data_IF_156597990116
#
_entry.id   IF_156597990116
#
_cell.length_a   1.000
_cell.length_b   1.000
_cell.length_c   1.000
_cell.angle_alpha   90.00
_cell.angle_beta   90.00
_cell.angle_gamma   90.00
#
_symmetry.space_group_name_H-M   'P 1'
#
loop_
_entity.id
_entity.type
_entity.pdbx_description
1 polymer ?
#
# COMPACT_ATOMS: atom_id res chain seq x y z
N UNK A 1 -5.61 -8.71 29.20
CA UNK A 1 -4.65 -8.50 27.81
C UNK A 1 -3.90 -7.30 28.01
N UNK A 2 -2.71 -7.46 28.46
CA UNK A 2 -1.48 -6.39 28.78
C UNK A 2 -1.47 -5.89 27.61
N UNK A 3 -1.86 -4.31 27.76
CA UNK A 3 -1.76 -3.67 27.01
C UNK A 3 -0.39 -2.33 26.82
N UNK A 4 0.21 -2.15 25.80
CA UNK A 4 1.46 -0.91 26.04
C UNK A 4 0.70 0.27 25.13
N UNK A 5 1.63 1.43 25.92
CA UNK A 5 0.76 2.71 25.77
C UNK A 5 2.36 3.03 24.72
N UNK A 6 2.07 4.01 23.75
CA UNK A 6 2.53 4.72 23.06
C UNK A 6 2.44 6.21 22.99
N UNK A 7 3.75 6.77 23.14
CA UNK A 7 3.54 8.26 23.57
C UNK A 7 3.82 9.53 22.43
N UNK A 8 3.05 10.10 21.93
CA UNK A 8 3.43 10.37 20.40
C UNK A 8 3.61 12.02 20.54
N UNK A 9 4.37 13.30 19.78
CA UNK A 9 4.28 14.58 19.85
C UNK A 9 3.81 14.57 18.13
N UNK A 10 2.62 15.27 18.59
CA UNK A 10 2.19 16.00 17.42
C UNK A 10 2.23 17.53 16.51
N UNK A 11 2.73 17.82 15.75
CA UNK A 11 2.00 19.66 15.23
C UNK A 11 1.15 19.68 15.88
N UNK A 12 0.82 21.07 16.05
CA UNK A 12 -0.26 21.97 16.86
C UNK A 12 -1.20 21.91 15.60
N UNK A 13 -1.10 21.90 14.57
CA UNK A 13 -2.24 22.09 13.33
C UNK A 13 -2.45 20.21 12.66
N UNK A 14 -2.12 19.39 12.91
CA UNK A 14 -2.04 17.68 12.92
C UNK A 14 -3.18 17.23 14.05
N UNK A 15 -2.77 18.03 15.55
CA UNK A 15 -3.63 18.09 16.72
C UNK A 15 -4.95 18.42 16.24
N UNK A 16 -5.16 19.42 15.91
CA UNK A 16 -6.62 20.25 15.80
C UNK A 16 -7.56 19.38 14.35
N UNK A 17 -6.33 19.28 13.35
CA UNK A 17 -7.05 17.92 12.35
C UNK A 17 -7.60 17.05 12.67
N UNK A 18 -6.71 16.07 13.60
CA UNK A 18 -7.02 15.06 13.71
C UNK A 18 -8.10 14.63 15.07
N UNK A 19 -8.38 15.84 15.91
CA UNK A 19 -9.44 16.26 16.68
C UNK A 19 -11.14 16.55 16.12
N UNK A 20 -10.63 17.37 15.40
CA UNK A 20 -12.13 17.71 14.12
C UNK A 20 -12.44 16.26 13.53
N UNK A 21 -11.61 16.29 12.86
CA UNK A 21 -11.70 14.31 12.09
C UNK A 21 -12.37 13.47 13.27
N UNK A 22 -11.75 12.83 14.89
CA UNK A 22 -12.20 12.29 15.07
C UNK A 22 -13.48 12.68 15.52
N UNK A 23 -13.75 13.72 16.24
CA UNK A 23 -15.17 14.16 16.13
C UNK A 23 -16.20 14.35 14.90
N UNK A 24 -16.35 14.32 13.81
CA UNK A 24 -17.06 14.25 12.46
C UNK A 24 -17.10 12.91 12.25
N UNK A 25 -16.56 11.95 12.53
CA UNK A 25 -16.60 10.12 12.13
C UNK A 25 -16.84 9.49 13.15
N UNK A 26 -17.37 10.01 14.54
CA UNK A 26 -17.85 9.32 15.48
C UNK A 26 -16.73 8.87 16.26
N UNK A 27 -15.67 9.12 16.33
CA UNK A 27 -14.74 8.71 17.05
C UNK A 27 -14.27 8.75 19.01
N UNK A 28 -14.55 8.30 19.68
CA UNK A 28 -14.63 8.73 21.17
C UNK A 28 -13.49 10.11 21.82
N UNK A 29 -12.40 9.60 21.16
CA UNK A 29 -10.83 10.21 20.98
C UNK A 29 -9.89 10.18 20.31
N UNK A 30 -8.71 10.60 20.35
CA UNK A 30 -7.47 10.85 19.40
C UNK A 30 -6.88 9.27 19.57
N UNK A 31 -6.94 8.64 20.62
CA UNK A 31 -6.17 7.48 20.88
C UNK A 31 -7.16 6.45 20.54
N UNK A 32 -7.91 6.38 20.11
CA UNK A 32 -9.61 5.40 19.57
C UNK A 32 -8.93 5.66 17.87
N UNK A 33 -8.74 7.02 17.34
CA UNK A 33 -8.66 7.22 16.15
C UNK A 33 -7.21 6.94 15.35
N UNK A 34 -6.11 6.71 16.36
CA UNK A 34 -4.80 6.37 15.89
C UNK A 34 -4.94 5.10 16.11
N UNK A 35 -5.45 3.84 17.37
CA UNK A 35 -5.66 2.79 17.18
C UNK A 35 -6.29 1.96 16.04
N UNK A 36 -7.22 3.02 15.64
CA UNK A 36 -8.27 2.29 14.18
C UNK A 36 -7.54 2.33 13.24
N UNK A 37 -6.73 3.70 13.08
CA UNK A 37 -6.08 3.95 11.44
C UNK A 37 -4.54 3.25 11.73
N UNK A 38 -3.78 2.70 12.55
CA UNK A 38 -2.84 1.80 12.75
C UNK A 38 -3.51 0.61 12.77
N UNK A 39 -4.49 0.11 13.83
CA UNK A 39 -5.14 -1.22 13.19
C UNK A 39 -4.95 -1.79 11.10
N UNK A 40 -5.86 -0.54 11.21
CA UNK A 40 -6.03 -0.55 9.36
C UNK A 40 -5.09 -0.91 8.88
N UNK A 41 -3.81 0.03 8.81
CA UNK A 41 -2.53 -0.32 8.21
C UNK A 41 -1.93 -1.47 8.69
N UNK A 42 -2.03 -1.81 9.83
CA UNK A 42 -1.19 -3.48 9.78
C UNK A 42 -1.99 -5.15 9.77
N UNK A 43 -3.26 -4.51 10.00
CA UNK A 43 -3.93 -6.07 9.83
C UNK A 43 -5.52 -6.16 8.93
N UNK A 44 -5.61 -4.81 8.04
CA UNK A 44 -7.02 -4.99 7.27
C UNK A 44 -5.45 -5.56 5.67
N UNK A 45 -5.80 -6.58 5.35
CA UNK A 45 -4.91 -7.15 4.19
C UNK A 45 -5.46 -5.92 3.25
N UNK A 46 -4.60 -5.20 3.20
CA UNK A 46 -4.56 -4.13 2.09
C UNK A 46 -4.51 -5.10 1.11
N UNK A 47 -5.65 -5.42 0.16
CA UNK A 47 -5.96 -6.37 -1.26
C UNK A 47 -4.96 -5.83 -2.25
N UNK A 48 -4.14 -4.14 -1.92
CA UNK A 48 -3.33 -3.86 -2.41
C UNK A 48 -1.93 -3.71 -1.25
N UNK A 49 -1.50 -5.11 -1.12
CA UNK A 49 -0.17 -5.52 -0.44
C UNK A 49 0.79 -5.06 -1.55
N UNK A 50 1.92 -3.78 -1.23
CA UNK A 50 2.36 -3.37 -2.01
C UNK A 50 3.83 -4.04 -3.00
N UNK A 51 3.85 -5.44 -1.45
CA UNK A 51 4.92 -6.48 -2.03
C UNK A 51 4.18 -7.80 -2.73
N UNK A 52 4.33 -7.72 -3.81
CA UNK A 52 4.19 -8.92 -4.65
C UNK A 52 4.39 -10.52 -3.79
N UNK A 53 3.48 -10.55 -4.03
CA UNK A 53 3.24 -12.44 -3.20
C UNK A 53 4.42 -13.13 -4.25
N UNK A 54 4.75 -13.99 -3.06
CA UNK A 54 5.94 -14.72 -3.62
C UNK A 54 5.81 -15.89 -4.91
N UNK A 55 4.13 -16.10 -4.76
CA UNK A 55 3.78 -16.29 -6.64
C UNK A 55 3.39 -15.41 -8.17
N UNK A 56 3.46 -14.09 -7.58
CA UNK A 56 3.48 -13.17 -8.49
C UNK A 56 4.98 -13.11 -8.50
N UNK A 57 6.12 -12.67 -7.95
CA UNK A 57 7.46 -12.55 -8.11
C UNK A 57 7.87 -14.11 -8.97
N UNK A 58 7.28 -15.14 -8.93
CA UNK A 58 7.52 -16.53 -9.76
C UNK A 58 7.09 -16.50 -11.02
N UNK A 59 5.82 -15.64 -10.70
CA UNK A 59 5.47 -15.56 -12.42
C UNK A 59 5.78 -14.34 -12.98
N UNK A 60 6.66 -12.98 -12.55
CA UNK A 60 6.93 -12.34 -13.40
C UNK A 60 8.72 -12.67 -13.52
N UNK A 61 9.46 -13.72 -12.97
CA UNK A 61 10.98 -14.17 -13.24
C UNK A 61 10.26 -15.02 -14.47
N UNK A 62 9.54 -15.74 -14.28
CA UNK A 62 9.23 -16.98 -15.17
C UNK A 62 8.73 -16.34 -16.93
N UNK A 63 7.99 -14.94 -17.15
CA UNK A 63 8.04 -14.26 -17.92
C UNK A 63 8.78 -13.65 -18.27
N UNK A 64 9.65 -13.23 -17.41
CA UNK A 64 10.75 -12.56 -17.72
C UNK A 64 12.21 -14.08 -18.83
N UNK A 65 11.87 -14.65 -18.20
CA UNK A 65 12.54 -16.42 -18.51
C UNK A 65 12.26 -16.89 -20.18
N UNK A 66 10.79 -16.35 -20.18
CA UNK A 66 10.12 -17.14 -21.60
C UNK A 66 10.33 -15.89 -22.24
N UNK A 67 10.73 -14.79 -22.18
CA UNK A 67 10.75 -13.61 -23.14
C UNK A 67 12.20 -13.71 -23.89
N UNK A 68 13.07 -14.22 -22.71
CA UNK A 68 14.56 -13.81 -23.34
C UNK A 68 14.66 -15.20 -23.59
N UNK A 69 14.13 -16.51 -23.76
CA UNK A 69 14.01 -17.97 -24.35
C UNK A 69 13.67 -17.23 -26.04
N UNK A 70 12.68 -16.73 -25.77
CA UNK A 70 11.31 -16.70 -27.20
C UNK A 70 12.10 -15.46 -27.73
N UNK A 71 13.39 -14.72 -27.48
CA UNK A 71 13.87 -13.58 -28.17
C UNK A 71 12.51 -12.40 -28.58
N UNK A 72 11.35 -12.17 -27.75
CA UNK A 72 10.15 -11.09 -28.10
C UNK A 72 10.87 -10.06 -27.23
N UNK A 73 11.82 -9.95 -26.57
CA UNK A 73 12.29 -8.20 -25.81
C UNK A 73 12.40 -7.50 -27.28
N UNK A 74 11.37 -6.10 -27.38
CA UNK A 74 11.63 -5.60 -28.54
C UNK A 74 11.47 -4.11 -27.99
N UNK A 75 11.91 -3.09 -28.69
CA UNK A 75 12.23 -1.63 -28.19
C UNK A 75 10.86 -0.70 -28.22
N UNK A 76 10.68 -0.27 -27.78
CA UNK A 76 9.58 0.76 -27.36
C UNK A 76 8.48 1.33 -28.80
N UNK A 77 9.47 1.26 -29.61
CA UNK A 77 9.39 1.88 -30.80
C UNK A 77 8.80 0.75 -31.67
N UNK A 78 9.58 -0.80 -31.60
CA UNK A 78 8.93 -1.71 -32.10
C UNK A 78 7.29 -2.18 -32.02
N UNK A 79 7.04 -1.87 -30.61
CA UNK A 79 6.29 -2.09 -30.12
C UNK A 79 4.73 -0.98 -30.32
N UNK A 80 5.02 -0.14 -30.31
CA UNK A 80 4.12 1.06 -30.82
C UNK A 80 3.77 0.95 -31.98
N UNK A 81 4.72 0.44 -33.08
CA UNK A 81 4.77 0.11 -34.48
C UNK A 81 3.44 -1.13 -34.68
N UNK A 82 3.74 -1.99 -34.15
CA UNK A 82 2.92 -3.52 -33.84
C UNK A 82 1.42 -2.76 -33.40
N UNK A 83 1.08 -2.00 -32.40
CA UNK A 83 -0.11 -1.48 -32.06
C UNK A 83 -0.87 -0.25 -32.33
N UNK A 84 -0.12 0.20 -33.28
CA UNK A 84 -0.97 0.90 -33.66
C UNK A 84 -1.04 0.82 -35.02
N UNK A 85 -0.70 -0.12 -35.88
CA UNK A 85 -1.05 -0.32 -37.43
C UNK A 85 -1.97 -1.39 -37.29
#
# INVERSE_FOLDING_TARGET
METKQINLKLPENLLLAAESYAKNYGYRNLQELASESLREKVFEDNEFDENFSDKEIELIDTLIELSLKKKVVVSEEEINKTLLE
#
